data_IF_355789815699
#
_entry.id   IF_355789815699
#
_cell.length_a   1.000
_cell.length_b   1.000
_cell.length_c   1.000
_cell.angle_alpha   90.00
_cell.angle_beta   90.00
_cell.angle_gamma   90.00
#
_symmetry.space_group_name_H-M   'P 1'
#
loop_
_entity.id
_entity.type
_entity.pdbx_description
1 polymer ?
#
# COMPACT_ATOMS: atom_id res chain seq x y z
N UNK A 1 8.24 25.08 2.62
CA UNK A 1 9.03 24.20 1.95
C UNK A 1 7.68 23.56 1.68
N UNK A 2 7.12 23.28 0.20
CA UNK A 2 6.47 22.48 -0.26
C UNK A 2 6.72 20.94 -1.10
N UNK A 3 5.82 19.84 -1.27
CA UNK A 3 5.93 18.74 -2.02
C UNK A 3 6.85 19.29 -3.46
N UNK A 4 7.70 18.52 -4.16
CA UNK A 4 8.00 18.60 -5.50
C UNK A 4 7.28 18.05 -6.29
N UNK A 5 7.49 18.68 -7.33
CA UNK A 5 6.62 18.00 -8.61
C UNK A 5 6.38 16.38 -8.77
N UNK A 6 7.68 15.82 -8.47
CA UNK A 6 7.91 14.39 -8.45
C UNK A 6 7.64 13.84 -7.24
N UNK A 7 7.53 14.23 -6.01
CA UNK A 7 7.02 13.93 -4.91
C UNK A 7 5.74 13.72 -5.23
N UNK A 8 5.08 14.87 -5.70
CA UNK A 8 3.00 14.64 -5.87
C UNK A 8 3.35 13.82 -6.85
N UNK A 9 3.47 13.42 -8.32
CA UNK A 9 3.43 12.33 -9.32
C UNK A 9 3.71 11.20 -8.45
N UNK A 10 4.57 10.56 -7.36
CA UNK A 10 4.54 9.54 -6.63
C UNK A 10 3.06 8.89 -5.94
N UNK A 11 2.94 9.97 -5.52
CA UNK A 11 1.62 10.12 -4.30
C UNK A 11 0.62 9.74 -5.12
N UNK A 12 0.05 10.48 -6.03
CA UNK A 12 -0.63 10.29 -7.74
C UNK A 12 -0.50 8.99 -7.93
N UNK A 13 0.66 8.43 -8.24
CA UNK A 13 0.90 6.64 -8.45
C UNK A 13 0.79 6.00 -7.49
N UNK A 14 0.64 6.03 -6.43
CA UNK A 14 0.41 5.39 -5.51
C UNK A 14 -1.34 5.48 -5.46
N UNK A 15 -1.61 6.46 -5.61
CA UNK A 15 -3.19 6.52 -5.46
C UNK A 15 -3.98 5.65 -6.84
N UNK A 16 -3.22 5.90 -7.71
CA UNK A 16 -3.57 4.69 -8.67
C UNK A 16 -3.83 3.52 -8.37
N UNK A 17 -2.20 2.72 -7.66
CA UNK A 17 -2.55 1.93 -7.86
C UNK A 17 -3.00 1.08 -6.54
N UNK A 18 -3.70 1.99 -5.40
CA UNK A 18 -4.57 1.81 -4.61
C UNK A 18 -6.30 1.42 -5.36
N UNK A 19 -6.31 2.49 -6.06
CA UNK A 19 -7.52 2.29 -6.96
C UNK A 19 -7.65 1.46 -8.05
N UNK A 20 -6.43 0.60 -8.48
CA UNK A 20 -7.22 -0.48 -9.16
C UNK A 20 -6.76 -1.47 -8.37
N UNK A 21 -6.77 -1.28 -7.49
CA UNK A 21 -7.03 -2.67 -6.26
C UNK A 21 -7.98 -2.65 -5.35
N UNK A 22 -8.77 -2.41 -5.81
CA UNK A 22 -10.11 -1.84 -4.80
C UNK A 22 -10.26 -2.95 -3.69
N UNK A 23 -10.60 -3.73 -4.21
CA UNK A 23 -11.21 -4.74 -2.91
C UNK A 23 -10.25 -5.67 -2.35
N UNK A 24 -9.68 -5.31 -1.47
CA UNK A 24 -8.34 -6.13 -1.09
C UNK A 24 -8.77 -7.87 -1.35
N UNK A 25 -7.94 -8.89 -1.28
CA UNK A 25 -8.47 -10.31 -1.58
C UNK A 25 -6.90 -11.10 -0.94
N UNK A 26 -7.55 -12.15 0.15
CA UNK A 26 -5.92 -13.04 -0.08
C UNK A 26 -5.99 -14.13 -0.53
N UNK A 27 -5.31 -13.35 -2.19
CA UNK A 27 -5.44 -14.81 -3.14
C UNK A 27 -3.94 -14.48 -4.04
N UNK A 28 -3.11 -15.28 -4.54
CA UNK A 28 -1.69 -15.05 -4.84
C UNK A 28 -1.74 -14.31 -6.39
N UNK A 29 -2.95 -13.95 -6.79
CA UNK A 29 -3.08 -13.35 -8.05
C UNK A 29 -2.94 -11.61 -7.40
N UNK A 30 -3.86 -11.74 -6.67
CA UNK A 30 -4.41 -10.24 -6.46
C UNK A 30 -3.00 -9.48 -5.45
N UNK A 31 -2.15 -10.44 -5.05
CA UNK A 31 -0.88 -9.94 -4.74
C UNK A 31 0.38 -9.93 -5.16
N UNK A 32 -0.24 -10.96 -6.23
CA UNK A 32 1.18 -10.77 -7.25
C UNK A 32 0.88 -9.40 -8.41
N UNK A 33 -0.27 -9.21 -8.44
CA UNK A 33 -0.48 -8.03 -9.23
C UNK A 33 -0.09 -6.42 -8.58
N UNK A 34 -0.68 -6.68 -7.22
CA UNK A 34 -0.43 -5.71 -6.26
C UNK A 34 1.12 -4.96 -6.04
N UNK A 35 1.87 -6.42 -6.00
CA UNK A 35 3.54 -6.42 -5.82
C UNK A 35 4.05 -5.99 -7.25
N UNK A 36 3.74 -6.33 -8.07
CA UNK A 36 3.97 -6.44 -9.77
C UNK A 36 4.01 -4.61 -9.91
N UNK A 37 2.49 -3.96 -9.39
CA UNK A 37 2.60 -2.10 -10.09
C UNK A 37 3.08 -1.40 -8.90
N UNK A 38 3.68 -1.93 -7.81
CA UNK A 38 4.46 -1.23 -6.76
C UNK A 38 5.62 -1.25 -7.23
N UNK A 39 6.23 -2.63 -7.86
CA UNK A 39 7.22 -2.09 -8.34
C UNK A 39 7.47 -1.59 -9.77
N UNK A 40 6.57 -1.60 -10.02
CA UNK A 40 6.50 -0.47 -11.62
C UNK A 40 6.40 0.82 -11.04
N UNK A 41 6.11 1.30 -10.25
CA UNK A 41 6.16 2.73 -9.82
C UNK A 41 7.55 2.86 -8.91
N UNK A 42 8.22 1.76 -8.21
CA UNK A 42 9.43 2.17 -7.69
C UNK A 42 10.44 2.11 -8.68
N UNK A 43 9.97 1.76 -9.84
CA UNK A 43 11.35 1.43 -10.98
C UNK A 43 11.38 2.82 -11.52
N UNK A 44 10.00 3.17 -12.22
CA UNK A 44 9.72 4.40 -12.76
C UNK A 44 10.38 5.37 -11.66
N UNK A 45 10.58 5.52 -11.11
CA UNK A 45 11.28 6.75 -10.56
C UNK A 45 12.07 6.44 -9.42
N UNK A 46 12.91 5.38 -9.94
CA UNK A 46 14.76 4.98 -9.65
C UNK A 46 14.79 4.45 -8.35
N UNK A 47 13.51 3.75 -7.43
CA UNK A 47 13.93 3.80 -6.21
C UNK A 47 13.80 4.84 -5.50
N UNK A 48 13.21 5.93 -5.58
CA UNK A 48 13.15 6.70 -4.87
C UNK A 48 12.28 6.79 -3.68
N UNK A 49 12.74 7.24 -2.67
CA UNK A 49 12.31 6.88 -1.15
C UNK A 49 10.63 7.22 -0.53
N UNK A 50 10.56 7.80 -1.15
CA UNK A 50 8.67 8.16 -0.93
C UNK A 50 7.93 7.02 -1.61
N UNK A 51 8.40 6.48 -3.18
CA UNK A 51 7.96 5.35 -4.06
C UNK A 51 7.90 4.18 -2.92
N UNK A 52 9.22 4.15 -2.29
CA UNK A 52 9.34 2.40 -1.49
C UNK A 52 8.38 2.92 -0.35
N UNK A 53 8.71 3.36 0.22
CA UNK A 53 8.25 3.58 1.86
C UNK A 53 6.69 3.77 1.58
N UNK A 54 6.17 4.48 0.91
CA UNK A 54 4.62 4.64 0.29
C UNK A 54 4.40 3.56 0.06
N UNK A 55 4.72 2.71 -0.66
CA UNK A 55 4.03 1.68 -1.56
C UNK A 55 4.32 0.17 -0.17
N UNK A 56 5.41 0.50 0.57
CA UNK A 56 5.50 -0.74 1.21
C UNK A 56 4.14 -0.30 2.61
N UNK A 57 4.21 0.98 2.73
CA UNK A 57 2.76 1.00 3.96
C UNK A 57 1.56 0.78 2.83
N UNK A 58 1.55 0.87 1.96
CA UNK A 58 0.34 0.64 1.28
C UNK A 58 -0.16 -1.05 1.57
N UNK A 59 1.10 -1.72 1.17
CA UNK A 59 0.97 -3.42 1.17
C UNK A 59 0.56 -3.87 2.51
N UNK A 60 1.32 -3.04 3.78
CA UNK A 60 1.25 -3.62 5.31
C UNK A 60 0.23 -3.07 5.29
N UNK A 61 -0.53 -2.10 5.00
CA UNK A 61 -2.21 -1.53 5.16
C UNK A 61 -2.98 -3.02 4.89
N UNK A 62 -3.27 -3.08 3.51
CA UNK A 62 -3.71 -4.19 3.12
C UNK A 62 -3.35 -5.46 3.63
N UNK A 63 -2.21 -6.16 4.37
CA UNK A 63 -1.97 -7.13 4.98
C UNK A 63 -3.05 -7.47 6.38
N UNK A 64 -2.75 -6.07 6.99
CA UNK A 64 -3.94 -5.76 7.76
C UNK A 64 -4.89 -6.25 7.92
N UNK A 65 -5.93 -5.26 6.47
CA UNK A 65 -7.02 -5.92 6.37
C UNK A 65 -7.55 -7.36 5.89
N UNK A 66 -6.64 -7.79 4.88
CA UNK A 66 -6.65 -9.16 4.70
C UNK A 66 -6.43 -10.35 5.57
N UNK A 67 -5.43 -10.08 6.48
CA UNK A 67 -5.17 -11.09 7.87
C UNK A 67 -6.40 -10.75 9.09
N UNK A 68 -7.61 -9.82 8.67
CA UNK A 68 -7.99 -9.63 9.57
C UNK A 68 -8.08 -8.68 11.08
N UNK A 69 -6.61 -8.08 11.07
CA UNK A 69 -5.79 -7.24 12.34
C UNK A 69 -7.14 -6.21 12.39
N UNK A 70 -7.59 -5.81 10.83
CA UNK A 70 -8.47 -4.23 10.79
C UNK A 70 -9.58 -4.96 10.54
N UNK A 71 -10.41 -3.86 10.80
CA UNK A 71 -11.75 -4.18 10.59
C UNK A 71 -12.18 -3.15 9.78
N UNK A 72 -12.77 -3.28 8.49
CA UNK A 72 -13.06 -1.98 7.37
C UNK A 72 -14.45 -1.48 7.98
N UNK A 73 -15.45 -2.42 8.03
CA UNK A 73 -16.79 -1.82 8.34
C UNK A 73 -16.94 -1.44 9.93
N UNK A 74 -16.50 -2.08 11.16
CA UNK A 74 -16.22 -1.13 12.32
C UNK A 74 -15.40 -0.31 12.45
N UNK A 75 -14.24 -0.16 11.32
CA UNK A 75 -13.14 0.95 11.81
C UNK A 75 -12.35 0.73 12.72
N UNK A 76 -12.08 -0.18 12.97
CA UNK A 76 -11.42 -0.90 14.07
C UNK A 76 -10.17 -1.47 14.09
N UNK A 77 -8.90 -1.38 14.87
CA UNK A 77 -8.07 -1.81 14.60
C UNK A 77 -7.98 -2.69 16.04
N UNK A 78 -7.96 -4.37 15.25
CA UNK A 78 -8.06 -5.65 16.38
C UNK A 78 -6.84 -5.98 16.72
N UNK A 79 -5.61 -5.75 15.80
CA UNK A 79 -3.92 -6.41 16.14
C UNK A 79 -3.06 -5.41 16.10
N UNK A 80 -3.60 -4.51 15.54
CA UNK A 80 -2.13 -3.56 14.85
C UNK A 80 -0.98 -3.35 15.70
N UNK A 81 0.11 -4.14 15.06
CA UNK A 81 0.96 -3.45 15.82
C UNK A 81 1.49 -3.57 17.24
N UNK A 82 0.61 -4.98 17.99
CA UNK A 82 0.39 -4.82 19.27
C UNK A 82 1.11 -6.29 19.41
N UNK A 83 1.80 -6.14 20.19
CA UNK A 83 2.70 -7.62 20.40
C UNK A 83 1.58 -8.76 21.46
N UNK A 84 1.29 -9.72 21.04
CA UNK A 84 0.93 -10.76 21.39
C UNK A 84 0.75 -10.50 23.22
N UNK A 85 0.11 -10.83 24.02
CA UNK A 85 0.12 -10.73 25.36
C UNK A 85 0.13 -12.07 26.07
#
# INVERSE_FOLDING_TARGET
>A
MGWTSEERDIMRDIYLLVSKHPDPANTEEYWQSLIDHAGEICHKYNGHPLAVHFGCAVMEYWQLVCDGSYDLNAKKVINYGVPRQ
#
